data_IF_380027862004
#
_entry.id   IF_380027862004
#
_cell.length_a   1.000
_cell.length_b   1.000
_cell.length_c   1.000
_cell.angle_alpha   90.00
_cell.angle_beta   90.00
_cell.angle_gamma   90.00
#
_symmetry.space_group_name_H-M   'P 1'
#
loop_
_entity.id
_entity.type
_entity.pdbx_description
1 polymer ?
#
# COMPACT_ATOMS: atom_id res chain seq x y z
N UNK A 1 -35.83 9.56 25.72
CA UNK A 1 -35.05 10.77 25.11
C UNK A 1 -33.29 10.15 25.81
N UNK A 2 -33.10 9.55 24.58
CA UNK A 2 -31.64 9.29 25.05
C UNK A 2 -30.49 10.20 24.42
N UNK A 3 -29.64 10.67 24.74
CA UNK A 3 -28.99 11.53 23.57
C UNK A 3 -27.97 10.89 22.62
N UNK A 4 -28.30 11.31 21.13
CA UNK A 4 -27.23 11.01 20.06
C UNK A 4 -25.57 11.54 20.53
N UNK A 5 -24.91 9.89 20.50
CA UNK A 5 -23.61 10.77 21.31
C UNK A 5 -22.94 10.58 20.16
N UNK A 6 -22.62 11.65 19.05
CA UNK A 6 -21.62 11.67 18.07
C UNK A 6 -20.36 10.95 18.27
N UNK A 7 -20.20 10.22 17.13
CA UNK A 7 -19.13 9.52 16.94
C UNK A 7 -18.03 10.46 16.63
N UNK A 8 -17.03 10.41 17.63
CA UNK A 8 -15.83 11.53 16.81
C UNK A 8 -14.91 11.28 15.67
N UNK A 9 -15.12 11.55 15.33
CA UNK A 9 -14.20 12.12 14.03
C UNK A 9 -12.92 12.84 14.51
N UNK A 10 -12.15 11.44 15.00
CA UNK A 10 -10.48 11.73 15.32
C UNK A 10 -9.65 10.71 15.87
N UNK A 11 -9.55 9.73 14.46
CA UNK A 11 -8.14 9.78 14.35
C UNK A 11 -7.86 8.70 13.08
N UNK A 12 -7.47 9.04 12.20
CA UNK A 12 -6.58 8.17 11.18
C UNK A 12 -5.81 7.32 11.95
N UNK A 13 -5.92 6.39 12.67
CA UNK A 13 -4.98 5.50 13.24
C UNK A 13 -3.23 5.30 12.53
N UNK A 14 -2.54 6.13 13.52
CA UNK A 14 -1.33 6.31 12.97
C UNK A 14 -1.06 4.88 12.88
N UNK A 15 -0.42 4.30 11.82
CA UNK A 15 0.02 3.00 11.45
C UNK A 15 1.80 2.92 12.82
N UNK A 16 1.47 1.84 13.50
CA UNK A 16 2.38 1.23 14.53
C UNK A 16 3.86 1.62 14.46
N UNK A 17 4.71 1.62 15.20
CA UNK A 17 6.03 2.21 15.12
C UNK A 17 6.68 0.75 14.63
N UNK A 18 5.77 -0.33 14.75
CA UNK A 18 6.70 -2.05 14.63
C UNK A 18 6.72 -1.62 12.85
N UNK A 19 7.84 -1.57 12.47
CA UNK A 19 8.68 -1.73 11.22
C UNK A 19 8.14 -3.22 10.47
N UNK A 20 7.55 -4.02 11.17
CA UNK A 20 7.69 -5.57 10.86
C UNK A 20 6.13 -5.63 11.05
N UNK A 21 5.38 -5.22 11.06
CA UNK A 21 3.73 -5.82 11.31
C UNK A 21 3.65 -6.59 10.39
N UNK A 22 3.66 -6.66 9.21
CA UNK A 22 3.42 -7.52 8.40
C UNK A 22 4.22 -9.37 8.62
N UNK A 23 4.99 -8.86 9.47
CA UNK A 23 5.44 -10.24 9.77
C UNK A 23 4.05 -11.55 10.42
N UNK A 24 4.02 -12.37 9.49
CA UNK A 24 2.57 -13.75 9.99
C UNK A 24 1.53 -13.01 10.25
N UNK A 25 1.64 -11.77 9.42
CA UNK A 25 0.20 -11.50 8.96
C UNK A 25 -1.22 -12.23 7.84
N UNK A 26 -1.95 -12.01 8.64
CA UNK A 26 -3.16 -13.00 8.36
C UNK A 26 -3.40 -12.78 6.76
N UNK A 27 -3.29 -11.22 6.30
CA UNK A 27 -3.02 -11.10 5.06
C UNK A 27 -1.96 -11.86 4.26
N UNK A 28 -1.18 -11.78 4.48
CA UNK A 28 0.73 -12.44 4.25
C UNK A 28 0.09 -13.75 3.68
N UNK A 29 -0.44 -14.28 4.93
CA UNK A 29 -0.37 -16.03 4.79
C UNK A 29 -1.33 -16.19 4.11
N UNK A 30 -2.44 -15.44 3.98
CA UNK A 30 -3.18 -16.05 3.01
C UNK A 30 -2.79 -15.57 1.46
N UNK A 31 -1.93 -14.56 1.14
CA UNK A 31 -1.71 -14.50 -0.37
C UNK A 31 -0.89 -15.47 -0.56
N UNK A 32 0.17 -16.09 0.46
CA UNK A 32 1.20 -17.03 0.51
C UNK A 32 0.12 -18.33 -0.14
N UNK A 33 -0.80 -18.71 0.79
CA UNK A 33 -1.14 -19.72 0.70
C UNK A 33 -2.07 -20.08 -0.95
N UNK A 34 -2.70 -18.88 -1.09
CA UNK A 34 -3.32 -18.52 -2.67
C UNK A 34 -2.49 -18.83 -3.83
N UNK A 35 -1.03 -18.58 -3.90
CA UNK A 35 -0.01 -18.53 -4.84
C UNK A 35 1.13 -19.62 -4.60
N UNK A 36 0.65 -20.56 -3.45
CA UNK A 36 1.54 -21.85 -3.35
C UNK A 36 3.01 -21.76 -3.01
N UNK A 37 2.98 -20.13 -2.13
CA UNK A 37 4.80 -19.35 -1.87
C UNK A 37 5.01 -19.90 -0.66
N UNK A 38 5.99 -19.95 0.11
CA UNK A 38 5.92 -19.62 1.61
C UNK A 38 5.78 -18.12 2.22
N UNK A 39 5.43 -18.21 3.51
CA UNK A 39 5.18 -16.71 3.98
C UNK A 39 6.21 -15.96 3.81
N UNK A 40 7.56 -16.22 4.05
CA UNK A 40 8.75 -15.73 4.21
C UNK A 40 9.46 -15.28 3.05
N UNK A 41 8.25 -15.71 1.87
CA UNK A 41 8.93 -15.23 0.26
C UNK A 41 8.35 -13.78 0.54
N UNK A 42 6.63 -14.17 0.36
CA UNK A 42 6.39 -12.53 0.24
C UNK A 42 6.54 -11.39 1.47
N UNK A 43 7.01 -11.85 3.07
CA UNK A 43 7.48 -11.01 3.83
C UNK A 43 8.90 -10.58 3.27
N UNK A 44 9.87 -11.37 2.46
CA UNK A 44 10.70 -10.50 1.88
C UNK A 44 10.92 -9.37 0.81
N UNK A 45 9.70 -9.96 -0.27
CA UNK A 45 9.61 -8.80 -0.79
C UNK A 45 8.74 -7.72 -0.34
N UNK A 46 8.12 -7.53 0.55
CA UNK A 46 7.72 -6.24 1.20
C UNK A 46 8.74 -5.79 2.59
N UNK A 47 9.76 -6.10 2.71
CA UNK A 47 11.04 -5.67 3.34
C UNK A 47 11.51 -5.22 2.24
N UNK A 48 11.69 -5.62 1.34
CA UNK A 48 12.76 -4.86 -0.05
C UNK A 48 12.24 -3.59 -0.92
N UNK A 49 10.66 -4.32 -0.74
CA UNK A 49 9.99 -2.84 -1.51
C UNK A 49 9.84 -1.56 -0.81
N UNK A 50 9.23 -2.01 0.48
CA UNK A 50 8.86 -0.73 1.27
C UNK A 50 9.09 -0.59 2.25
N UNK A 51 9.67 -1.62 3.07
CA UNK A 51 9.53 -1.48 4.42
C UNK A 51 8.89 -1.52 5.52
N UNK A 52 7.57 -2.66 4.50
CA UNK A 52 6.46 -2.77 5.63
C UNK A 52 5.57 -1.32 5.63
N UNK A 53 6.38 -0.13 4.78
CA UNK A 53 5.46 1.18 4.21
C UNK A 53 4.56 0.68 3.62
N UNK A 54 3.09 0.80 3.78
CA UNK A 54 1.54 0.83 3.10
C UNK A 54 1.30 2.50 1.98
N UNK A 55 2.16 3.63 3.03
CA UNK A 55 1.72 4.50 2.39
C UNK A 55 3.00 4.74 1.09
N UNK A 56 4.04 3.67 1.11
CA UNK A 56 4.85 4.49 0.05
C UNK A 56 4.29 4.51 -1.47
N UNK A 57 5.22 5.39 -2.10
CA UNK A 57 4.61 5.78 -3.38
C UNK A 57 5.99 6.06 -4.04
N UNK A 58 6.57 5.57 -5.30
CA UNK A 58 7.76 5.70 -5.94
C UNK A 58 7.57 6.13 -7.57
N UNK A 59 8.20 7.15 -7.86
CA UNK A 59 7.26 7.61 -9.12
C UNK A 59 8.80 7.62 -10.23
N UNK A 60 8.32 6.09 -11.30
CA UNK A 60 9.74 5.90 -12.29
C UNK A 60 9.91 7.04 -13.02
N UNK A 61 10.91 7.67 -13.22
CA UNK A 61 11.63 8.66 -14.34
C UNK A 61 12.56 8.41 -15.02
N UNK A 62 12.35 8.00 -15.93
CA UNK A 62 13.76 7.23 -17.14
C UNK A 62 14.31 5.82 -16.40
N UNK A 63 13.66 5.15 -15.59
CA UNK A 63 13.76 4.11 -15.39
C UNK A 63 14.41 4.19 -13.86
N UNK A 64 14.77 5.14 -13.32
CA UNK A 64 15.04 5.03 -11.73
C UNK A 64 13.67 5.91 -11.08
N UNK A 65 13.50 4.91 -9.98
CA UNK A 65 12.41 5.24 -8.75
C UNK A 65 13.35 6.44 -8.32
N UNK A 66 12.10 7.32 -7.75
CA UNK A 66 11.88 8.78 -6.86
C UNK A 66 11.17 8.44 -5.73
N UNK A 67 11.20 7.79 -4.60
CA UNK A 67 10.67 7.34 -3.38
C UNK A 67 10.14 8.75 -2.64
N UNK A 68 8.79 8.74 -2.51
CA UNK A 68 8.27 10.24 -2.40
C UNK A 68 7.60 9.84 -0.67
N UNK A 69 8.00 10.70 0.30
CA UNK A 69 8.08 10.38 1.62
C UNK A 69 8.59 9.88 3.00
N UNK A 70 8.48 10.03 3.92
CA UNK A 70 7.65 9.39 4.97
C UNK A 70 6.07 10.05 4.27
N UNK A 71 5.03 9.40 3.82
CA UNK A 71 3.04 10.11 3.40
C UNK A 71 2.48 9.41 4.92
N UNK A 72 1.26 10.22 5.38
CA UNK A 72 0.87 9.75 5.69
C UNK A 72 -0.50 9.30 4.91
N UNK A 73 -1.63 8.55 5.18
CA UNK A 73 -2.23 7.87 4.20
C UNK A 73 -3.42 9.25 3.31
N UNK A 74 -3.59 10.00 3.79
CA UNK A 74 -4.22 11.13 3.26
C UNK A 74 -3.39 11.82 2.08
N UNK A 75 -1.61 11.98 2.55
CA UNK A 75 -0.97 12.72 1.55
C UNK A 75 -1.03 11.57 0.84
N UNK A 76 -0.57 10.13 0.80
CA UNK A 76 -0.30 9.08 -0.35
C UNK A 76 -1.47 9.30 -1.24
N UNK A 77 -2.72 8.84 -0.43
CA UNK A 77 -4.10 8.89 -1.87
C UNK A 77 -4.29 10.30 -2.44
N UNK A 78 -4.01 11.26 -2.27
CA UNK A 78 -3.88 12.98 -2.85
C UNK A 78 -2.90 12.64 -3.71
N UNK A 79 -1.35 12.19 -3.78
CA UNK A 79 -0.38 12.20 -4.05
C UNK A 79 -0.81 11.12 -6.12
N UNK A 80 -0.91 9.90 -5.16
CA UNK A 80 -1.40 8.44 -6.36
C UNK A 80 -2.81 9.12 -7.08
N UNK A 81 -3.47 9.60 -6.84
CA UNK A 81 -4.67 10.19 -7.60
C UNK A 81 -4.44 11.22 -8.39
N UNK A 82 -3.09 12.22 -8.22
CA UNK A 82 -2.19 13.19 -8.94
C UNK A 82 -1.79 12.22 -10.23
N UNK A 83 -0.83 11.89 -9.42
CA UNK A 83 0.03 10.64 -10.20
C UNK A 83 -0.97 9.46 -11.67
N UNK A 84 -2.12 9.60 -11.23
CA UNK A 84 -2.73 8.67 -12.15
C UNK A 84 -3.37 9.42 -13.01
N UNK A 85 -4.25 10.84 -12.53
CA UNK A 85 -4.44 11.33 -13.33
C UNK A 85 -3.35 11.82 -14.19
N UNK A 86 -2.25 12.34 -14.41
CA UNK A 86 -1.73 12.54 -15.05
C UNK A 86 -0.94 11.95 -16.05
N UNK A 87 -1.19 10.12 -15.92
CA UNK A 87 -1.11 9.46 -16.56
C UNK A 87 0.74 8.83 -16.25
N UNK A 88 1.64 9.66 -15.24
CA UNK A 88 2.13 9.12 -14.59
C UNK A 88 2.62 7.53 -14.35
N UNK A 89 3.88 7.02 -14.67
CA UNK A 89 4.45 5.65 -14.23
C UNK A 89 4.65 5.81 -12.82
N UNK A 90 4.23 4.93 -11.52
CA UNK A 90 4.71 5.11 -10.03
C UNK A 90 3.99 3.78 -9.94
N UNK A 91 4.62 3.22 -8.32
CA UNK A 91 4.73 1.98 -7.38
C UNK A 91 3.98 2.03 -6.39
N UNK A 92 3.10 1.68 -5.78
CA UNK A 92 2.39 1.82 -4.73
C UNK A 92 2.27 0.71 -3.57
N UNK A 93 2.35 0.82 -2.56
CA UNK A 93 1.83 0.58 -1.16
C UNK A 93 3.12 -0.69 -1.15
N UNK A 94 3.18 -2.02 0.36
CA UNK A 94 4.05 -2.69 0.44
C UNK A 94 5.08 -3.18 -0.50
N UNK A 95 4.20 -4.04 -1.68
CA UNK A 95 4.72 -4.72 -2.72
C UNK A 95 5.34 -3.74 -3.98
N UNK A 96 4.84 -2.43 -3.85
CA UNK A 96 4.80 -1.76 -5.19
C UNK A 96 4.15 -2.07 -6.45
N UNK A 97 3.42 -2.20 -5.99
CA UNK A 97 2.13 -2.65 -7.41
C UNK A 97 2.76 -1.30 -8.71
N UNK A 98 3.21 -1.44 -9.86
CA UNK A 98 3.37 -0.71 -11.02
C UNK A 98 1.52 -0.05 -11.49
N UNK A 99 1.69 1.28 -11.56
CA UNK A 99 0.37 1.73 -12.14
C UNK A 99 0.15 1.26 -13.87
N UNK A 100 1.39 1.18 -14.53
CA UNK A 100 1.09 0.18 -16.35
C UNK A 100 0.06 -1.07 -15.46
N UNK A 101 0.18 -2.18 -14.75
CA UNK A 101 -0.76 -3.28 -14.48
C UNK A 101 -2.22 -2.96 -13.57
N UNK A 102 -2.23 -1.73 -12.98
CA UNK A 102 -3.19 -1.04 -12.33
C UNK A 102 -4.12 -0.85 -13.58
N UNK A 103 -3.70 -0.08 -14.46
CA UNK A 103 -4.13 0.59 -15.47
C UNK A 103 -5.08 -0.67 -16.46
N UNK A 104 -3.76 -2.00 -16.77
CA UNK A 104 -4.59 -3.04 -17.43
C UNK A 104 -5.28 -3.54 -17.08
N UNK A 105 -5.81 -3.67 -15.52
CA UNK A 105 -6.53 -4.29 -15.18
C UNK A 105 -8.01 -3.21 -14.48
N UNK A 106 -7.98 -2.24 -15.23
CA UNK A 106 -8.70 -0.99 -14.45
C UNK A 106 -8.98 -0.99 -12.75
N UNK A 107 -7.97 -0.88 -11.96
CA UNK A 107 -7.92 -0.91 -10.45
C UNK A 107 -7.58 0.32 -10.42
N UNK A 108 -8.02 0.95 -9.60
CA UNK A 108 -8.00 2.26 -8.56
C UNK A 108 -6.90 2.09 -7.98
N UNK A 109 -5.51 3.04 -7.68
CA UNK A 109 -4.57 3.00 -7.81
C UNK A 109 -4.56 3.04 -6.13
N UNK A 110 -5.75 3.83 -5.42
CA UNK A 110 -6.06 4.32 -4.00
C UNK A 110 -6.09 3.13 -3.13
N UNK A 111 -6.90 1.34 -3.53
CA UNK A 111 -6.59 0.62 -3.13
C UNK A 111 -5.56 -0.22 -2.77
N UNK A 112 -4.18 0.07 -3.22
CA UNK A 112 -3.13 -0.55 -3.05
C UNK A 112 -2.45 0.06 -1.92
N UNK A 113 -3.10 1.20 -1.01
CA UNK A 113 -3.00 1.79 -0.29
C UNK A 113 -3.23 0.56 1.00
N UNK A 114 -4.26 0.01 0.93
CA UNK A 114 -4.66 -0.75 2.11
C UNK A 114 -3.72 -2.08 2.25
N UNK A 115 -2.84 -2.08 2.49
CA UNK A 115 -1.97 -3.90 2.35
C UNK A 115 -2.43 -4.95 2.08
N UNK A 116 -3.61 -5.20 3.24
CA UNK A 116 -3.86 -6.63 3.01
C UNK A 116 -4.65 -6.61 1.10
N UNK A 117 -4.99 -5.67 0.82
CA UNK A 117 -5.42 -5.41 -1.03
C UNK A 117 -4.02 -5.72 -1.52
N UNK A 118 -2.71 -4.78 -1.48
CA UNK A 118 -2.01 -4.63 -2.00
C UNK A 118 -1.00 -5.90 -2.21
N UNK A 119 -0.97 -6.60 -0.81
CA UNK A 119 -0.06 -7.93 -0.95
C UNK A 119 -1.11 -9.29 -1.85
N UNK A 120 -1.82 -9.05 -2.13
CA UNK A 120 -2.82 -10.23 -3.07
C UNK A 120 -2.64 -10.03 -4.52
N UNK A 121 -1.94 -9.11 -4.81
CA UNK A 121 -1.29 -8.90 -6.14
C UNK A 121 0.33 -8.40 -6.48
N UNK A 122 1.08 -8.82 -5.19
CA UNK A 122 2.16 -9.13 -5.25
C UNK A 122 2.38 -10.15 -6.01
#
# INVERSE_FOLDING_TARGET
>A
MVCLGVLPDSVAAEMPPDRFWYVNHSCVVAAANRYAVTVQILEAIILVESEGDPHAVNVNRDGKGDRRGPLSFKQATDLVAELWKAGANFDVGIAQINSVHMRQYKIDPVHFLDPCINIQWA
#
